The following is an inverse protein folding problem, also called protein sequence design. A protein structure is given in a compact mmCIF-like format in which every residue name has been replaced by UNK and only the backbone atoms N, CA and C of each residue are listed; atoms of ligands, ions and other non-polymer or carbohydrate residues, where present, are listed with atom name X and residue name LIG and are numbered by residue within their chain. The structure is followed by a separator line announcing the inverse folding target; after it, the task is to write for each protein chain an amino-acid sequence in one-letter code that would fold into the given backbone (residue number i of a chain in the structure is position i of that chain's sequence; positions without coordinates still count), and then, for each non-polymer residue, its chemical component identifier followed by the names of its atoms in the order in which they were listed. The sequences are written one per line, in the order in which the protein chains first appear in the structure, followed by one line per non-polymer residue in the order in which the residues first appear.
data_IF_672319266260
#
_entry.id   IF_672319266260
#
_cell.length_a   1.000
_cell.length_b   1.000
_cell.length_c   1.000
_cell.angle_alpha   90.00
_cell.angle_beta   90.00
_cell.angle_gamma   90.00
#
_symmetry.space_group_name_H-M   'P 1'
#
loop_
_entity.id
_entity.type
_entity.pdbx_description
1 polymer ?
#
# COMPACT_ATOMS: atom_id res chain seq x y z
N UNK A 1 7.28 -10.34 17.23
CA UNK A 1 6.07 -9.69 17.22
C UNK A 1 5.04 -9.59 15.64
N UNK A 2 3.52 -9.74 16.10
CA UNK A 2 2.58 -10.17 14.53
C UNK A 2 2.11 -8.60 13.81
N UNK A 3 3.04 -7.98 12.71
CA UNK A 3 2.58 -6.83 11.85
C UNK A 3 2.39 -7.23 10.71
N UNK A 4 1.67 -6.56 10.13
CA UNK A 4 1.34 -6.54 8.63
C UNK A 4 0.79 -5.20 7.72
N UNK A 5 0.65 -4.92 7.06
CA UNK A 5 0.39 -4.35 5.74
C UNK A 5 0.14 -2.61 6.60
N UNK A 6 0.49 -1.12 6.83
CA UNK A 6 -0.47 -0.80 7.08
C UNK A 6 -0.24 -0.38 8.45
N UNK A 7 -0.08 -1.13 9.58
CA UNK A 7 0.72 -1.04 10.10
C UNK A 7 2.01 0.21 10.77
N UNK A 8 2.14 0.46 11.81
CA UNK A 8 4.29 1.26 11.74
C UNK A 8 4.28 1.11 13.03
N UNK A 9 5.88 1.12 12.90
CA UNK A 9 6.37 0.39 14.43
C UNK A 9 7.38 1.82 14.25
N UNK A 10 7.94 2.35 15.65
CA UNK A 10 8.89 3.07 16.21
C UNK A 10 9.86 2.35 16.96
N UNK A 11 11.04 2.88 16.40
CA UNK A 11 12.56 2.28 17.17
C UNK A 11 12.76 2.58 18.16
N UNK A 12 13.71 2.36 18.89
CA UNK A 12 14.67 2.64 19.96
C UNK A 12 14.93 4.32 19.83
N UNK A 13 15.38 4.42 18.74
CA UNK A 13 16.02 5.52 18.19
C UNK A 13 14.77 6.72 17.39
N UNK A 14 13.73 6.52 17.89
CA UNK A 14 13.12 7.70 17.55
C UNK A 14 12.18 7.31 15.88
N UNK A 15 13.03 6.76 15.05
CA UNK A 15 12.45 6.40 13.55
C UNK A 15 11.06 5.60 13.64
N UNK A 16 10.34 6.28 12.44
CA UNK A 16 9.15 5.41 12.49
C UNK A 16 8.86 4.69 10.95
N UNK A 17 8.43 3.51 10.85
CA UNK A 17 8.41 2.63 10.15
C UNK A 17 6.95 2.32 9.30
N UNK A 18 6.79 2.23 8.17
CA UNK A 18 5.59 1.97 7.89
C UNK A 18 5.63 0.14 6.84
N UNK A 19 5.15 -0.50 8.18
CA UNK A 19 5.33 -1.98 7.64
C UNK A 19 4.37 -1.81 6.20
N UNK A 20 5.22 -3.48 5.54
CA UNK A 20 5.33 -3.44 4.35
C UNK A 20 4.99 -5.11 4.23
N UNK A 21 3.92 -5.21 3.29
CA UNK A 21 3.14 -6.79 3.24
C UNK A 21 2.25 -7.91 4.36
N UNK A 22 2.73 -9.38 4.04
CA UNK A 22 1.90 -10.00 5.26
C UNK A 22 2.59 -10.70 6.09
N UNK A 23 3.95 -11.13 5.29
CA UNK A 23 5.19 -11.89 5.47
C UNK A 23 6.36 -11.45 6.28
N UNK A 24 6.83 -11.73 6.96
CA UNK A 24 7.95 -11.25 7.33
C UNK A 24 8.91 -12.44 7.77
N UNK A 25 10.16 -12.27 7.86
CA UNK A 25 11.49 -12.76 8.38
C UNK A 25 11.00 -13.31 9.85
N UNK A 26 11.54 -14.18 10.67
CA UNK A 26 11.22 -14.56 12.07
C UNK A 26 12.13 -13.57 13.04
N UNK A 27 11.71 -13.10 13.99
CA UNK A 27 11.84 -12.11 14.97
C UNK A 27 12.31 -10.55 13.97
N UNK A 28 11.60 -10.25 13.05
CA UNK A 28 12.05 -8.88 12.14
C UNK A 28 10.59 -8.75 11.56
N UNK A 29 10.71 -7.56 11.21
CA UNK A 29 9.40 -7.01 10.22
C UNK A 29 9.64 -6.08 9.22
N UNK A 30 9.45 -6.34 8.00
CA UNK A 30 9.34 -5.60 6.52
C UNK A 30 8.74 -4.47 6.88
N UNK A 31 9.44 -3.18 6.91
CA UNK A 31 9.10 -2.07 7.19
C UNK A 31 9.77 -0.50 6.41
N UNK A 32 9.05 0.26 5.81
CA UNK A 32 9.88 1.21 5.33
C UNK A 32 9.65 2.50 5.71
N UNK A 33 11.35 3.12 6.25
CA UNK A 33 11.32 3.86 6.92
C UNK A 33 10.08 5.83 6.59
N UNK A 34 9.62 5.99 7.13
CA UNK A 34 8.41 7.00 6.70
C UNK A 34 9.15 8.24 7.61
N UNK A 35 8.68 8.55 8.87
CA UNK A 35 9.80 9.80 10.07
C UNK A 35 10.94 9.10 10.26
N UNK A 36 11.62 10.28 10.15
CA UNK A 36 12.74 10.42 11.22
C UNK A 36 12.91 11.57 12.45
N UNK A 37 13.48 11.17 13.14
CA UNK A 37 13.82 12.95 14.21
C UNK A 37 14.83 13.83 13.33
N UNK A 38 14.22 15.22 13.44
CA UNK A 38 14.59 16.14 12.70
C UNK A 38 14.65 17.93 13.04
N UNK A 39 15.08 18.44 13.47
CA UNK A 39 15.17 19.58 14.06
C UNK A 39 14.53 20.54 12.99
N UNK A 40 14.98 20.15 11.80
CA UNK A 40 14.41 21.14 10.49
C UNK A 40 13.37 20.60 9.80
N UNK A 41 12.56 19.33 10.35
CA UNK A 41 11.63 18.77 9.78
C UNK A 41 9.97 19.62 10.29
N UNK A 42 8.85 19.17 9.65
CA UNK A 42 7.84 20.10 9.21
C UNK A 42 6.11 19.30 10.34
N UNK A 43 6.79 18.52 11.01
CA UNK A 43 6.08 17.45 11.74
C UNK A 43 6.03 17.60 12.96
N UNK A 44 5.85 17.98 13.77
CA UNK A 44 5.55 17.92 14.91
C UNK A 44 4.82 17.27 15.94
N UNK A 45 5.32 16.46 16.98
CA UNK A 45 5.11 15.49 17.92
C UNK A 45 5.49 15.54 19.33
N UNK A 46 4.35 16.08 19.83
CA UNK A 46 5.10 16.38 21.95
C UNK A 46 6.07 17.70 21.60
N UNK A 47 7.16 17.29 22.21
CA UNK A 47 8.31 18.18 22.16
C UNK A 47 9.12 17.55 20.98
N UNK A 48 9.02 16.69 20.00
CA UNK A 48 10.23 16.07 18.67
C UNK A 48 9.42 16.46 17.74
N UNK A 49 10.62 17.13 16.37
CA UNK A 49 10.49 17.37 15.41
C UNK A 49 10.80 16.30 14.83
N UNK A 50 10.09 15.91 13.46
CA UNK A 50 10.22 14.95 12.24
C UNK A 50 10.39 15.17 10.85
N UNK A 51 10.67 14.68 10.66
CA UNK A 51 11.12 14.77 8.65
C UNK A 51 10.49 13.70 8.28
N UNK A 52 9.47 13.55 7.22
CA UNK A 52 8.82 12.30 6.31
C UNK A 52 9.68 12.02 4.87
N UNK A 53 10.26 10.87 4.49
CA UNK A 53 10.93 10.93 3.09
C UNK A 53 9.40 10.03 2.44
N UNK A 54 9.23 10.47 1.69
CA UNK A 54 8.61 10.18 0.49
C UNK A 54 8.95 9.25 -0.80
N UNK A 55 9.68 9.24 -0.81
CA UNK A 55 10.72 8.80 -2.14
C UNK A 55 11.01 7.09 -1.79
N UNK A 56 10.54 6.02 -2.38
CA UNK A 56 11.62 4.92 -1.84
C UNK A 56 12.95 5.09 -2.05
N UNK A 57 13.55 5.61 -3.27
CA UNK A 57 14.56 5.73 -3.21
C UNK A 57 15.38 6.31 -2.07
N UNK A 58 14.77 7.79 -1.98
CA UNK A 58 15.68 8.49 -0.47
C UNK A 58 15.60 7.99 0.67
N UNK A 59 14.60 6.86 1.24
CA UNK A 59 14.48 5.93 1.76
C UNK A 59 15.40 5.01 2.38
N UNK A 60 15.96 4.43 1.22
CA UNK A 60 17.11 3.21 0.86
C UNK A 60 18.61 3.89 1.32
N UNK A 61 18.44 5.31 0.35
CA UNK A 61 19.66 6.17 0.68
C UNK A 61 19.82 6.71 2.09
N UNK A 62 18.72 7.23 2.63
CA UNK A 62 18.84 7.35 3.74
C UNK A 62 19.09 6.58 5.10
N UNK A 63 18.71 5.23 4.99
CA UNK A 63 19.34 4.07 5.70
C UNK A 63 20.45 3.40 5.52
N UNK A 64 21.12 3.27 4.30
CA UNK A 64 22.44 3.32 4.00
C UNK A 64 23.25 4.19 4.67
N UNK A 65 23.14 5.39 4.85
CA UNK A 65 24.29 6.45 5.48
C UNK A 65 23.73 6.09 6.71
N UNK A 66 23.06 6.14 7.45
CA UNK A 66 22.94 6.47 9.24
C UNK A 66 21.89 5.31 9.52
N UNK A 67 21.80 4.27 9.60
CA UNK A 67 20.86 2.64 9.72
C UNK A 67 20.94 1.67 9.20
N UNK A 68 22.72 1.44 8.53
CA UNK A 68 22.68 0.16 7.15
C UNK A 68 22.33 -0.87 7.88
N UNK A 69 22.43 -1.58 8.77
CA UNK A 69 22.13 -2.07 9.68
C UNK A 69 20.49 -2.94 9.74
N UNK A 70 19.76 -1.41 9.13
CA UNK A 70 17.96 -2.40 8.81
C UNK A 70 18.05 -2.30 7.08
N UNK A 71 19.05 -2.39 6.67
CA UNK A 71 18.99 -3.19 5.13
C UNK A 71 19.97 -4.36 4.95
N UNK A 72 18.63 -5.72 5.08
CA UNK A 72 19.57 -6.79 5.23
C UNK A 72 19.11 -7.55 3.45
N UNK A 73 20.20 -7.92 2.76
CA UNK A 73 19.69 -8.94 1.96
C UNK A 73 18.66 -10.19 2.24
N UNK A 74 17.28 -10.29 1.65
CA UNK A 74 16.79 -11.38 2.35
C UNK A 74 17.00 -12.71 1.12
N UNK A 75 17.43 -13.49 1.27
CA UNK A 75 17.24 -14.97 0.12
C UNK A 75 16.37 -15.75 -0.13
N UNK A 76 14.88 -15.39 0.71
CA UNK A 76 13.76 -16.10 0.15
C UNK A 76 12.83 -14.85 -0.95
N UNK A 77 13.20 -13.64 -0.34
CA UNK A 77 13.12 -12.42 -1.46
C UNK A 77 13.77 -11.92 -2.56
N UNK A 78 15.26 -12.38 -2.51
CA UNK A 78 16.34 -12.11 -3.42
C UNK A 78 16.07 -10.86 -3.77
N UNK A 79 16.21 -9.88 -3.02
CA UNK A 79 16.43 -8.40 -2.37
C UNK A 79 17.08 -8.34 -1.45
N UNK A 80 17.11 -6.81 -1.30
CA UNK A 80 17.46 -5.96 -0.41
C UNK A 80 16.62 -5.38 0.29
N UNK A 81 16.53 -5.64 1.45
CA UNK A 81 14.69 -5.54 2.45
C UNK A 81 15.05 -4.77 3.66
N UNK A 82 14.19 -3.63 4.15
CA UNK A 82 13.99 -2.84 5.13
C UNK A 82 13.93 -3.63 6.57
N UNK A 83 14.34 -4.17 7.35
CA UNK A 83 14.26 -5.46 8.17
C UNK A 83 14.60 -4.97 9.16
N UNK A 84 13.29 -4.66 10.50
CA UNK A 84 13.65 -4.03 11.71
C UNK A 84 13.14 -5.16 12.35
N UNK A 85 14.44 -5.39 13.59
CA UNK A 85 14.53 -6.29 14.27
C UNK A 85 13.47 -6.02 15.22
N UNK A 86 12.44 -7.24 15.58
CA UNK A 86 11.84 -6.76 17.19
C UNK A 86 12.47 -5.75 18.21
N UNK A 87 13.47 -6.79 18.73
CA UNK A 87 13.92 -6.16 19.85
C UNK A 87 14.75 -4.22 19.76
N UNK A 88 14.61 -4.23 18.39
CA UNK A 88 15.04 -2.49 18.05
C UNK A 88 13.43 -2.00 18.16
N UNK A 89 12.10 -2.77 18.20
CA UNK A 89 10.99 -1.96 18.42
C UNK A 89 10.98 -1.73 20.04
N UNK A 90 10.84 0.11 20.06
CA UNK A 90 9.62 0.67 21.01
C UNK A 90 8.19 0.51 21.38
N UNK A 91 7.94 0.98 19.81
CA UNK A 91 6.42 1.28 20.12
C UNK A 91 5.45 0.12 18.70
N UNK A 92 4.66 -0.16 18.89
CA UNK A 92 4.08 -1.11 17.81
C UNK A 92 2.86 -0.14 17.76
N UNK A 93 2.20 0.68 16.60
CA UNK A 93 0.83 1.23 16.58
C UNK A 93 -0.01 0.40 15.27
N UNK A 94 -1.06 0.12 16.07
CA UNK A 94 -2.11 -0.69 15.37
C UNK A 94 -3.19 0.21 15.17
N UNK A 95 -3.67 0.51 13.61
CA UNK A 95 -4.80 1.29 13.05
C UNK A 95 -5.80 1.06 13.76
N UNK A 96 -6.69 -0.13 14.39
CA UNK A 96 -7.80 -0.54 15.06
C UNK A 96 -8.20 -0.19 16.56
N UNK A 97 -6.17 -0.31 16.94
CA UNK A 97 -6.51 0.59 18.53
C UNK A 97 -6.59 1.99 18.18
N UNK A 98 -5.86 2.81 16.89
CA UNK A 98 -6.06 4.13 17.16
C UNK A 98 -7.45 4.83 16.99
N UNK A 99 -7.95 4.20 15.76
CA UNK A 99 -9.42 4.04 15.59
C UNK A 99 -10.47 3.93 16.90
N UNK A 100 -10.37 2.88 17.59
CA UNK A 100 -10.71 2.98 18.97
C UNK A 100 -10.48 3.89 19.95
N UNK A 101 -9.46 4.38 20.20
CA UNK A 101 -8.80 5.71 20.74
C UNK A 101 -9.25 6.75 20.66
N UNK A 102 -9.31 7.01 19.03
CA UNK A 102 -10.11 8.21 19.04
C UNK A 102 -11.86 8.43 19.13
N UNK A 103 -12.67 6.64 18.99
CA UNK A 103 -13.79 7.33 19.22
C UNK A 103 -14.39 7.13 20.87
N UNK A 104 -12.68 6.95 21.56
CA UNK A 104 -13.13 7.32 23.50
C UNK A 104 -12.93 9.00 23.47
N UNK A 105 -11.93 9.69 22.51
CA UNK A 105 -11.35 11.08 22.92
C UNK A 105 -12.06 12.25 22.94
N UNK A 106 -11.89 12.63 24.27
CA UNK A 106 -12.96 13.50 24.37
C UNK A 106 -13.06 14.95 23.24
N UNK A 107 -12.22 15.18 22.96
CA UNK A 107 -11.67 15.90 21.86
C UNK A 107 -10.77 15.69 20.70
N UNK A 108 -11.46 15.79 19.54
CA UNK A 108 -10.60 15.31 18.30
C UNK A 108 -10.00 16.86 17.71
N UNK A 109 -8.96 16.56 16.77
CA UNK A 109 -8.89 17.70 15.67
C UNK A 109 -9.50 17.33 14.67
N UNK A 110 -10.04 18.65 13.75
CA UNK A 110 -10.40 18.56 12.65
C UNK A 110 -9.75 17.31 11.83
N UNK A 111 -8.81 16.84 11.68
CA UNK A 111 -8.54 15.38 10.51
C UNK A 111 -8.82 14.50 11.39
N UNK A 112 -8.68 14.04 12.69
CA UNK A 112 -9.35 12.88 13.58
C UNK A 112 -10.59 13.02 13.34
N UNK A 113 -11.40 13.98 14.08
CA UNK A 113 -12.98 13.87 13.80
C UNK A 113 -13.16 13.70 12.06
N UNK A 114 -13.19 13.87 10.56
CA UNK A 114 -13.31 13.40 9.49
C UNK A 114 -12.87 12.42 9.16
N UNK A 115 -11.64 12.05 9.86
CA UNK A 115 -11.44 10.05 9.59
C UNK A 115 -12.43 9.56 10.64
N UNK A 116 -12.89 9.82 11.36
CA UNK A 116 -13.46 8.81 12.08
C UNK A 116 -15.11 8.88 11.39
N UNK A 117 -15.86 9.98 11.24
CA UNK A 117 -16.63 10.32 11.00
C UNK A 117 -16.85 9.61 8.96
N UNK A 118 -15.93 9.44 8.72
CA UNK A 118 -15.61 8.87 7.75
C UNK A 118 -15.58 7.07 8.12
N UNK A 119 -15.02 6.97 8.70
CA UNK A 119 -14.76 5.63 9.26
C UNK A 119 -16.26 4.70 9.74
N UNK A 120 -16.89 5.84 10.42
CA UNK A 120 -18.63 5.82 10.87
C UNK A 120 -19.32 5.41 9.72
N UNK A 121 -19.30 6.37 8.66
CA UNK A 121 -20.11 6.03 7.25
C UNK A 121 -19.99 5.14 6.88
N UNK A 122 -18.55 4.55 6.58
CA UNK A 122 -18.64 3.27 5.84
C UNK A 122 -18.63 1.68 6.53
N UNK A 123 -18.51 2.07 8.25
CA UNK A 123 -18.87 0.83 9.07
C UNK A 123 -20.54 0.79 8.52
N UNK A 124 -21.22 1.96 9.01
CA UNK A 124 -22.51 1.93 8.98
C UNK A 124 -23.25 1.19 7.49
N UNK A 125 -22.59 1.92 6.44
CA UNK A 125 -22.90 1.40 4.98
C UNK A 125 -22.80 -0.01 4.65
N UNK A 126 -21.31 -0.26 4.89
CA UNK A 126 -20.99 -2.00 5.13
C UNK A 126 -21.52 -3.01 5.87
N UNK A 127 -22.21 -2.53 7.15
CA UNK A 127 -22.49 -3.53 8.26
C UNK A 127 -21.66 -4.28 8.76
N UNK A 128 -20.49 -3.55 9.02
CA UNK A 128 -18.74 -4.58 9.97
C UNK A 128 -18.72 -4.02 11.06
N UNK A 129 -18.06 -4.63 11.60
CA UNK A 129 -17.40 -4.06 13.05
C UNK A 129 -16.51 -2.59 13.04
N UNK A 130 -16.00 -2.15 14.32
CA UNK A 130 -15.15 -1.50 14.52
C UNK A 130 -13.60 -2.27 14.80
N UNK A 131 -13.80 -3.32 14.72
CA UNK A 131 -12.42 -4.00 15.00
C UNK A 131 -11.84 -4.58 13.70
N UNK A 132 -12.56 -4.14 12.56
CA UNK A 132 -12.26 -4.81 10.71
C UNK A 132 -11.44 -3.06 9.99
N UNK A 133 -11.97 -1.80 10.67
CA UNK A 133 -11.73 -1.07 10.92
C UNK A 133 -10.52 0.18 11.54
N UNK A 134 -9.46 0.24 10.78
CA UNK A 134 -8.57 1.30 11.49
C UNK A 134 -7.98 2.28 10.68
N UNK A 135 -6.97 3.76 11.42
CA UNK A 135 -6.98 4.77 11.15
C UNK A 135 -5.32 4.34 11.11
N UNK A 136 -4.81 4.51 10.28
CA UNK A 136 -3.08 4.43 10.06
C UNK A 136 -2.73 5.92 9.75
N UNK A 137 -1.48 5.96 8.89
CA UNK A 137 -0.78 7.12 8.29
C UNK A 137 -0.41 8.64 9.32
N UNK A 138 -0.66 9.31 9.22
CA UNK A 138 -0.25 10.21 9.98
C UNK A 138 -1.10 10.58 11.28
N UNK A 139 -2.28 10.33 11.52
CA UNK A 139 -3.06 10.13 12.47
C UNK A 139 -2.43 9.36 13.55
N UNK A 140 -2.16 8.09 13.26
CA UNK A 140 -1.74 6.91 13.65
C UNK A 140 -0.50 6.86 14.07
N UNK A 141 0.29 8.26 14.51
CA UNK A 141 1.48 8.51 14.80
C UNK A 141 1.47 9.91 15.53
N UNK A 142 0.46 10.60 15.27
CA UNK A 142 0.47 12.09 15.80
C UNK A 142 0.77 12.79 15.58
N UNK A 143 1.42 12.76 13.94
CA UNK A 143 2.27 13.69 12.93
C UNK A 143 1.85 14.27 11.86
N UNK A 144 0.07 14.30 12.07
CA UNK A 144 -0.66 14.95 11.05
C UNK A 144 -0.38 16.22 10.76
N UNK A 145 -0.36 17.24 9.70
CA UNK A 145 -0.53 18.43 9.15
C UNK A 145 -1.89 18.66 8.52
N UNK A 146 -2.02 20.39 8.32
CA UNK A 146 -3.45 20.44 7.71
C UNK A 146 -3.18 19.92 5.79
N UNK A 147 -1.69 19.48 5.67
CA UNK A 147 -1.78 18.82 4.33
C UNK A 147 -1.98 16.80 4.57
N UNK A 148 -2.03 16.69 5.67
CA UNK A 148 -2.68 14.89 5.47
C UNK A 148 -3.73 14.85 5.24
N UNK A 149 -3.82 13.61 4.77
CA UNK A 149 -4.64 12.95 4.16
C UNK A 149 -5.54 11.89 5.34
N UNK A 150 -6.91 11.36 4.92
CA UNK A 150 -7.24 10.47 5.90
C UNK A 150 -7.02 9.00 5.33
N UNK A 151 -6.70 8.28 5.65
CA UNK A 151 -5.68 7.23 5.43
C UNK A 151 -6.21 5.63 6.62
N UNK A 152 -7.57 5.39 6.05
CA UNK A 152 -8.38 4.31 6.59
C UNK A 152 -7.63 2.62 6.34
N UNK A 153 -7.82 1.75 6.59
CA UNK A 153 -7.64 0.79 6.39
C UNK A 153 -8.90 -0.61 6.92
N UNK A 154 -9.39 -1.46 6.02
CA UNK A 154 -10.11 -2.28 6.27
C UNK A 154 -9.89 -3.96 6.34
N UNK A 155 -10.08 -4.91 6.99
CA UNK A 155 -9.43 -6.06 7.07
C UNK A 155 -10.29 -7.13 6.97
N UNK A 156 -10.18 -8.36 6.19
CA UNK A 156 -10.62 -9.31 6.04
C UNK A 156 -10.83 -9.19 4.82
N UNK A 157 -11.16 -9.86 3.88
CA UNK A 157 -11.91 -10.11 2.72
C UNK A 157 -13.34 -10.17 2.32
N UNK A 158 -14.20 -10.86 3.00
CA UNK A 158 -15.46 -10.32 3.36
C UNK A 158 -15.81 -8.70 3.76
N UNK A 159 -15.31 -8.55 4.16
CA UNK A 159 -15.19 -6.99 5.27
C UNK A 159 -14.90 -5.47 3.73
N UNK A 160 -13.82 -6.07 3.23
CA UNK A 160 -12.91 -5.64 2.88
C UNK A 160 -13.96 -5.73 0.76
N UNK A 161 -14.44 -6.64 1.01
CA UNK A 161 -15.34 -6.76 -0.61
C UNK A 161 -16.93 -5.55 0.14
N UNK A 162 -17.58 -5.53 0.34
CA UNK A 162 -18.51 -5.12 1.37
C UNK A 162 -18.01 -3.50 1.59
N UNK A 163 -17.29 -3.15 2.05
CA UNK A 163 -17.11 -1.72 2.20
C UNK A 163 -16.47 -0.83 0.72
N UNK A 164 -15.56 -1.97 0.13
CA UNK A 164 -15.64 -1.50 -1.18
C UNK A 164 -16.82 -1.40 -2.22
N UNK A 165 -17.83 -2.30 -1.76
CA UNK A 165 -19.11 -1.89 -2.47
C UNK A 165 -19.76 -0.88 -2.31
N UNK A 166 -20.13 -0.80 -1.21
CA UNK A 166 -20.48 0.98 -0.29
C UNK A 166 -19.76 1.66 -0.64
N UNK A 167 -18.76 1.78 -0.77
CA UNK A 167 -17.81 2.51 -1.36
C UNK A 167 -18.41 3.57 -2.61
N UNK A 168 -18.57 2.54 -3.76
CA UNK A 168 -18.92 2.51 -4.95
C UNK A 168 -20.36 3.27 -5.12
N UNK A 169 -21.18 2.58 -3.84
CA UNK A 169 -22.50 2.92 -3.84
C UNK A 169 -22.72 4.46 -3.80
N UNK A 170 -21.86 4.96 -2.70
CA UNK A 170 -21.31 6.23 -1.84
C UNK A 170 -20.89 6.98 -3.08
N UNK A 171 -20.26 7.19 -3.93
CA UNK A 171 -19.39 7.59 -4.57
C UNK A 171 -20.21 8.53 -6.30
N UNK A 172 -21.76 7.50 -6.28
CA UNK A 172 -22.59 7.56 -7.06
C UNK A 172 -23.44 8.25 -7.12
N UNK A 173 -23.63 8.58 -5.14
CA UNK A 173 -24.64 9.33 -4.58
C UNK A 173 -24.29 11.05 -4.57
N UNK A 174 -25.42 11.54 -4.72
CA UNK A 174 -25.23 13.46 -5.02
C UNK A 174 -24.83 13.83 -3.81
N UNK A 175 -25.41 13.56 -2.31
CA UNK A 175 -25.39 14.16 -1.72
C UNK A 175 -24.49 13.24 -0.46
N UNK A 176 -24.12 12.47 -1.52
CA UNK A 176 -22.64 11.81 -0.18
C UNK A 176 -21.64 12.79 -0.17
N UNK A 177 -20.95 12.58 1.20
CA UNK A 177 -19.38 13.56 1.75
C UNK A 177 -18.19 12.84 0.81
N UNK A 178 -18.39 12.01 0.12
CA UNK A 178 -17.33 11.21 -0.78
C UNK A 178 -17.59 11.44 -2.28
N UNK A 179 -16.45 11.99 -2.12
CA UNK A 179 -16.59 12.58 -4.09
C UNK A 179 -15.33 11.67 -4.59
N UNK A 180 -15.50 11.29 -6.10
CA UNK A 180 -14.16 11.12 -6.81
C UNK A 180 -13.44 12.12 -7.04
N UNK A 181 -12.20 11.95 -7.38
CA UNK A 181 -11.59 13.06 -7.73
C UNK A 181 -11.89 13.63 -9.00
N UNK A 182 -11.72 15.07 -9.23
CA UNK A 182 -11.75 15.89 -10.19
C UNK A 182 -10.26 15.94 -10.99
N UNK A 183 -10.31 16.42 -12.62
CA UNK A 183 -9.63 16.45 -13.20
C UNK A 183 -8.26 17.08 -12.74
N UNK A 184 -8.43 18.01 -12.00
CA UNK A 184 -7.77 18.95 -11.15
C UNK A 184 -7.04 18.16 -10.34
N UNK A 185 -7.73 17.43 -9.49
CA UNK A 185 -7.34 16.54 -8.51
C UNK A 185 -6.19 15.35 -8.71
N UNK A 186 -6.66 15.18 -9.55
CA UNK A 186 -5.92 14.16 -10.75
C UNK A 186 -4.43 14.92 -11.17
N UNK A 187 -4.76 15.70 -11.73
CA UNK A 187 -3.44 17.08 -12.45
C UNK A 187 -2.72 17.03 -10.85
N UNK A 188 -2.95 17.29 -9.84
CA UNK A 188 -2.34 17.43 -8.47
C UNK A 188 -1.66 16.35 -8.16
N UNK A 189 -2.70 14.95 -8.48
CA UNK A 189 -2.07 13.52 -7.93
C UNK A 189 -0.87 13.22 -8.73
N UNK A 190 -0.95 13.50 -9.93
CA UNK A 190 -0.33 13.27 -10.97
C UNK A 190 1.14 13.36 -11.07
N UNK A 191 1.24 15.10 -10.81
CA UNK A 191 2.63 15.72 -10.51
C UNK A 191 3.41 15.20 -9.33
N UNK A 192 2.36 15.12 -8.24
CA UNK A 192 2.87 14.14 -6.85
C UNK A 192 3.74 12.48 -7.30
N UNK A 193 3.02 11.74 -7.94
CA UNK A 193 3.49 10.58 -7.93
C UNK A 193 4.18 10.44 -9.61
N UNK A 194 4.72 11.43 -10.23
CA UNK A 194 5.65 11.34 -11.65
C UNK A 194 6.73 11.00 -10.74
N UNK A 195 7.18 11.84 -9.95
CA UNK A 195 8.12 11.93 -9.51
C UNK A 195 8.86 10.52 -9.39
N UNK A 196 7.91 9.42 -8.72
CA UNK A 196 8.31 8.35 -8.79
C UNK A 196 7.47 6.90 -9.50
N UNK A 197 7.18 7.63 -10.77
CA UNK A 197 6.83 7.10 -11.97
C UNK A 197 6.49 7.72 -13.68
N UNK A 198 6.96 6.51 -15.00
CA UNK A 198 6.94 7.28 -15.85
C UNK A 198 5.28 6.73 -16.70
N UNK A 199 4.95 8.00 -17.02
CA UNK A 199 3.74 8.02 -17.62
C UNK A 199 2.81 9.23 -18.03
N UNK A 200 2.24 8.71 -19.24
CA UNK A 200 1.30 10.32 -19.46
C UNK A 200 -0.12 10.84 -18.82
N UNK A 201 -0.17 11.83 -18.71
CA UNK A 201 -1.30 12.24 -17.73
C UNK A 201 -2.65 11.94 -18.32
N UNK A 202 -2.78 11.61 -19.45
CA UNK A 202 -4.05 11.04 -20.33
C UNK A 202 -4.24 9.29 -19.64
N UNK A 203 -3.32 8.91 -19.45
CA UNK A 203 -3.14 7.12 -19.37
C UNK A 203 -3.44 7.10 -17.66
N UNK A 204 -3.19 8.55 -17.02
CA UNK A 204 -3.31 8.62 -15.75
C UNK A 204 -4.40 8.62 -15.27
N UNK A 205 -5.25 9.55 -16.13
CA UNK A 205 -6.74 9.97 -15.95
C UNK A 205 -7.65 8.74 -16.04
N UNK A 206 -6.76 7.99 -17.24
CA UNK A 206 -7.67 6.78 -17.71
C UNK A 206 -7.99 5.46 -17.03
N UNK A 207 -7.36 5.31 -15.63
CA UNK A 207 -6.85 4.43 -14.65
C UNK A 207 -7.58 5.11 -13.54
N UNK A 208 -6.71 6.34 -13.30
CA UNK A 208 -6.93 6.78 -11.49
C UNK A 208 -8.33 7.15 -11.33
N UNK A 209 -9.07 7.72 -12.52
CA UNK A 209 -10.37 8.55 -12.08
C UNK A 209 -11.90 6.75 -12.26
N UNK A 210 -10.76 5.97 -12.37
CA UNK A 210 -11.83 5.09 -12.12
C UNK A 210 -11.81 4.32 -10.72
N UNK A 211 -11.02 4.76 -10.16
CA UNK A 211 -10.30 3.67 -8.41
C UNK A 211 -11.36 4.58 -7.33
N UNK A 212 -12.13 3.81 -6.77
CA UNK A 212 -12.91 4.00 -5.37
C UNK A 212 -12.07 4.19 -4.24
N UNK A 213 -10.99 3.57 -4.05
CA UNK A 213 -9.94 3.60 -2.65
C UNK A 213 -9.60 4.99 -2.71
N UNK A 214 -9.71 6.08 -3.18
CA UNK A 214 -8.93 7.12 -3.44
C UNK A 214 -9.98 8.59 -3.79
N UNK A 215 -9.93 9.30 -2.84
CA UNK A 215 -11.02 10.59 -3.37
C UNK A 215 -10.90 11.63 -2.57
N UNK A 216 -11.85 12.39 -2.24
CA UNK A 216 -12.38 13.02 -0.70
C UNK A 216 -13.47 13.04 -0.43
N UNK A 217 -13.25 13.42 1.26
CA UNK A 217 -14.05 13.23 2.26
C UNK A 217 -14.48 14.78 2.27
N UNK A 218 -15.30 15.43 2.13
CA UNK A 218 -15.29 16.81 3.02
C UNK A 218 -14.12 17.12 2.37
N UNK A 219 -13.89 17.54 1.38
CA UNK A 219 -12.83 18.41 0.45
C UNK A 219 -11.06 18.00 0.89
N UNK A 220 -11.50 16.49 2.24
CA UNK A 220 -9.89 16.16 2.16
C UNK A 220 -9.57 15.32 2.26
N UNK A 221 -8.57 14.79 1.37
CA UNK A 221 -7.81 13.86 0.31
C UNK A 221 -7.81 12.63 1.61
N UNK A 222 -8.41 11.48 0.84
CA UNK A 222 -8.43 9.88 1.74
C UNK A 222 -7.69 9.15 0.43
N UNK A 223 -7.32 8.01 1.23
CA UNK A 223 -7.38 6.49 0.78
C UNK A 223 -7.25 5.77 1.50
N UNK A 224 -8.19 4.24 0.84
CA UNK A 224 -8.69 3.20 1.74
C UNK A 224 -7.53 2.47 1.42
N UNK A 225 -7.12 1.32 2.12
CA UNK A 225 -6.37 0.32 1.80
C UNK A 225 -7.28 -1.27 2.67
N UNK A 226 -7.22 -1.91 1.19
CA UNK A 226 -7.72 -2.84 1.80
C UNK A 226 -6.70 -4.22 2.22
N UNK A 227 -7.10 -5.28 3.10
CA UNK A 227 -6.10 -5.85 3.69
C UNK A 227 -6.44 -7.00 4.17
N UNK A 228 -5.91 -8.30 4.09
CA UNK A 228 -6.68 -9.74 4.37
C UNK A 228 -6.27 -9.56 6.00
N UNK A 229 -7.14 -10.49 6.82
CA UNK A 229 -6.88 -10.76 8.06
C UNK A 229 -6.02 -11.58 8.61
N UNK A 230 -5.82 -11.90 9.53
CA UNK A 230 -4.56 -12.39 9.98
C UNK A 230 -5.15 -14.30 9.75
N UNK A 231 -6.68 -14.73 9.95
CA UNK A 231 -7.06 -15.85 9.36
C UNK A 231 -6.90 -16.32 8.12
N UNK A 232 -6.67 -15.12 7.13
CA UNK A 232 -7.21 -15.51 5.75
C UNK A 232 -5.05 -16.04 4.90
N UNK A 233 -4.53 -15.79 6.15
CA UNK A 233 -2.73 -15.66 5.63
C UNK A 233 -1.96 -16.88 6.11
N UNK A 234 -2.08 -18.36 5.07
CA UNK A 234 -1.70 -19.27 5.70
C UNK A 234 -0.29 -19.44 4.96
N UNK A 235 0.51 -18.32 4.80
CA UNK A 235 1.69 -18.03 4.25
C UNK A 235 2.95 -17.94 5.12
N UNK A 236 3.70 -18.55 5.66
CA UNK A 236 4.69 -18.26 6.01
C UNK A 236 5.96 -17.75 5.89
N UNK A 237 6.88 -17.09 6.25
CA UNK A 237 8.26 -16.91 5.80
C UNK A 237 9.00 -18.23 5.44
N UNK A 238 9.67 -18.29 4.24
CA UNK A 238 10.46 -19.17 3.69
C UNK A 238 8.89 -20.38 2.85
N UNK A 239 8.13 -20.47 2.93
CA UNK A 239 7.11 -21.29 2.11
C UNK A 239 7.21 -20.76 0.73
N UNK A 240 7.40 -19.73 0.04
CA UNK A 240 7.60 -19.08 -1.40
C UNK A 240 9.14 -18.57 -0.81
N UNK A 241 9.68 -18.96 -2.49
CA UNK A 241 10.98 -18.60 -2.70
C UNK A 241 10.91 -17.10 -4.17
N UNK A 242 11.21 -16.23 -4.15
CA UNK A 242 11.29 -15.79 -5.03
C UNK A 242 13.16 -15.53 -5.70
N UNK A 243 13.29 -15.62 -6.95
CA UNK A 243 14.64 -15.48 -7.54
C UNK A 243 14.47 -14.09 -8.62
N UNK A 244 14.96 -13.19 -8.64
CA UNK A 244 15.60 -12.25 -9.47
C UNK A 244 15.97 -12.70 -10.47
N UNK A 245 15.00 -12.18 -11.62
CA UNK A 245 15.42 -12.37 -13.34
C UNK A 245 15.51 -11.17 -14.66
N UNK A 246 15.70 -10.11 -13.67
CA UNK A 246 15.79 -8.77 -13.94
C UNK A 246 14.27 -8.10 -14.45
N UNK A 247 14.35 -7.53 -15.37
CA UNK A 247 13.18 -6.72 -15.76
C UNK A 247 12.31 -7.11 -16.94
N UNK A 248 11.32 -6.86 -17.44
CA UNK A 248 10.34 -6.71 -18.19
C UNK A 248 9.41 -5.95 -18.72
N UNK A 249 8.61 -5.50 -20.05
CA UNK A 249 7.68 -5.19 -20.48
C UNK A 249 6.84 -5.93 -21.34
N UNK A 250 5.71 -6.25 -20.88
CA UNK A 250 4.54 -7.50 -21.41
C UNK A 250 3.38 -6.93 -21.68
N UNK A 251 2.69 -7.46 -22.84
CA UNK A 251 1.41 -7.11 -23.38
C UNK A 251 0.43 -8.40 -23.06
N UNK A 252 -0.22 -8.17 -22.00
CA UNK A 252 -1.28 -9.07 -21.61
C UNK A 252 -2.44 -8.86 -21.32
N UNK A 253 -3.62 -9.52 -21.02
CA UNK A 253 -4.87 -9.64 -20.97
C UNK A 253 -5.13 -10.09 -19.34
N UNK A 254 -5.98 -9.04 -18.42
CA UNK A 254 -6.35 -9.59 -17.31
C UNK A 254 -7.53 -10.82 -16.94
N UNK A 255 -7.40 -11.82 -16.42
CA UNK A 255 -7.95 -12.91 -16.43
C UNK A 255 -8.60 -13.09 -15.44
N UNK A 256 -8.08 -12.48 -14.11
CA UNK A 256 -9.09 -12.49 -12.75
C UNK A 256 -7.74 -11.09 -12.24
N UNK A 257 -9.09 -10.84 -11.83
CA UNK A 257 -8.69 -9.71 -10.89
C UNK A 257 -9.36 -9.58 -9.62
N UNK A 258 -9.86 -10.70 -8.60
CA UNK A 258 -10.22 -10.95 -7.58
C UNK A 258 -9.40 -10.46 -6.43
N UNK A 259 -8.05 -10.15 -6.80
CA UNK A 259 -7.39 -9.75 -5.91
C UNK A 259 -6.85 -8.08 -5.96
N UNK A 260 -7.48 -7.75 -6.94
CA UNK A 260 -6.82 -5.96 -7.37
C UNK A 260 -7.17 -4.80 -6.49
N UNK A 261 -7.71 -4.97 -5.27
CA UNK A 261 -7.82 -3.89 -4.57
C UNK A 261 -7.47 -4.28 -3.40
N UNK A 262 -6.95 -5.16 -2.89
CA UNK A 262 -5.60 -5.60 -1.90
C UNK A 262 -4.59 -4.94 -2.02
N UNK A 263 -3.79 -4.68 -0.99
CA UNK A 263 -2.30 -4.56 -0.52
C UNK A 263 -1.69 -6.20 0.15
N UNK A 264 -0.91 -6.34 -0.46
CA UNK A 264 -0.68 -6.40 -2.02
C UNK A 264 -1.47 -7.04 -2.80
N UNK A 265 -1.70 -6.23 -3.99
CA UNK A 265 -2.12 -6.75 -5.10
C UNK A 265 -1.64 -7.65 -5.86
N UNK A 266 -2.65 -8.65 -6.67
CA UNK A 266 -2.24 -9.49 -7.77
C UNK A 266 -3.56 -9.19 -8.76
N UNK A 267 -2.80 -9.89 -10.37
CA UNK A 267 -3.94 -9.35 -11.50
C UNK A 267 -3.09 -10.91 -12.19
N UNK A 268 -3.92 -12.09 -12.12
CA UNK A 268 -3.83 -13.02 -13.34
C UNK A 268 -3.73 -12.89 -14.59
N UNK A 269 -3.15 -13.47 -15.28
CA UNK A 269 -2.56 -13.26 -16.71
C UNK A 269 -3.20 -13.95 -17.49
N UNK A 270 -3.61 -13.71 -18.90
CA UNK A 270 -3.42 -14.32 -19.92
C UNK A 270 -2.67 -13.43 -21.28
N UNK A 271 -2.95 -14.54 -22.27
CA UNK A 271 -2.21 -13.79 -23.46
C UNK A 271 -1.20 -13.00 -23.37
N UNK A 272 -0.02 -13.53 -22.95
CA UNK A 272 1.13 -12.83 -22.60
C UNK A 272 2.29 -12.77 -23.77
N UNK A 273 2.59 -11.40 -23.64
CA UNK A 273 3.74 -11.31 -24.89
C UNK A 273 4.78 -10.34 -24.31
N UNK A 274 6.10 -11.09 -24.00
CA UNK A 274 7.40 -10.43 -24.28
C UNK A 274 7.30 -9.33 -25.41
N UNK A 275 7.72 -7.61 -24.54
CA UNK A 275 7.74 -6.79 -26.00
C UNK A 275 9.79 -6.56 -25.76
N UNK A 276 9.95 -6.92 -23.99
CA UNK A 276 11.28 -6.21 -23.71
C UNK A 276 11.67 -7.11 -23.06
N UNK A 277 12.91 -7.47 -22.56
CA UNK A 277 13.58 -8.47 -21.74
C UNK A 277 13.73 -9.97 -22.04
N UNK A 278 14.03 -10.91 -21.13
CA UNK A 278 13.97 -12.09 -21.34
C UNK A 278 12.91 -12.82 -21.61
N UNK A 279 12.83 -13.13 -23.29
CA UNK A 279 11.55 -14.41 -23.04
C UNK A 279 11.28 -15.43 -22.53
N UNK A 280 10.38 -15.45 -21.78
CA UNK A 280 9.89 -16.57 -20.90
C UNK A 280 8.14 -16.71 -20.77
N UNK A 281 8.04 -18.29 -21.09
CA UNK A 281 7.24 -18.75 -21.27
C UNK A 281 5.59 -18.72 -20.33
N UNK A 282 5.70 -18.32 -19.47
CA UNK A 282 5.22 -18.62 -18.38
C UNK A 282 4.68 -17.43 -17.28
N UNK A 283 4.64 -16.31 -17.57
CA UNK A 283 4.72 -15.37 -16.90
C UNK A 283 3.06 -15.14 -16.08
N UNK A 284 2.63 -15.80 -15.34
CA UNK A 284 1.05 -16.13 -14.76
C UNK A 284 -0.07 -14.67 -14.20
N UNK A 285 1.43 -14.02 -13.37
CA UNK A 285 1.05 -13.11 -12.72
C UNK A 285 1.35 -11.59 -13.00
N UNK A 286 0.91 -10.36 -12.31
CA UNK A 286 1.71 -9.00 -11.82
C UNK A 286 1.48 -8.56 -10.17
N UNK A 287 2.01 -8.82 -9.57
CA UNK A 287 2.14 -8.19 -8.18
C UNK A 287 2.22 -7.13 -7.93
N UNK A 288 2.04 -6.56 -6.92
CA UNK A 288 2.16 -5.14 -6.28
C UNK A 288 2.38 -4.96 -5.17
N UNK A 289 3.41 -4.44 -4.17
CA UNK A 289 2.71 -4.08 -2.40
C UNK A 289 2.27 -2.82 -2.33
N UNK A 290 2.36 -1.71 -3.40
CA UNK A 290 1.71 -0.41 -3.37
C UNK A 290 0.22 -0.48 -3.81
N UNK A 291 -0.02 0.36 -2.62
CA UNK A 291 -1.82 0.41 -3.33
C UNK A 291 -1.80 1.54 -4.14
N UNK A 292 -1.10 2.08 -4.87
CA UNK A 292 -1.19 3.21 -6.00
C UNK A 292 -1.43 1.77 -7.49
N UNK A 293 -1.47 0.94 -7.05
CA UNK A 293 -1.59 -0.15 -8.26
C UNK A 293 -2.47 -1.03 -8.06
N UNK A 294 -3.23 -1.08 -6.80
CA UNK A 294 -4.59 -1.53 -6.58
C UNK A 294 -5.43 -0.66 -7.78
N UNK A 295 -6.72 -1.58 -8.32
CA UNK A 295 -7.67 -1.27 -8.99
C UNK A 295 -6.99 -0.67 -10.56
N UNK A 296 -5.80 -1.04 -11.09
CA UNK A 296 -5.00 -0.64 -12.19
C UNK A 296 -5.93 -1.26 -13.45
N UNK A 297 -6.27 -2.39 -13.60
CA UNK A 297 -7.11 -2.76 -14.32
C UNK A 297 -8.22 -3.99 -13.78
N UNK A 298 -9.09 -4.63 -14.85
CA UNK A 298 -10.28 -5.35 -14.40
C UNK A 298 -9.69 -6.36 -15.37
N UNK A 299 -10.56 -7.36 -15.04
CA UNK A 299 -10.90 -8.84 -15.93
C UNK A 299 -11.26 -8.52 -17.40
N UNK A 300 -10.58 -9.09 -18.30
CA UNK A 300 -10.94 -8.95 -20.07
C UNK A 300 -10.05 -7.86 -20.13
N UNK A 301 -9.68 -7.07 -19.34
CA UNK A 301 -8.97 -5.41 -19.87
C UNK A 301 -7.28 -6.18 -20.55
N UNK A 302 -6.82 -4.80 -21.68
CA UNK A 302 -5.59 -5.71 -22.17
C UNK A 302 -4.72 -4.34 -21.33
N UNK A 303 -3.59 -4.77 -20.99
CA UNK A 303 -2.54 -3.74 -20.50
C UNK A 303 -1.46 -4.41 -21.87
N UNK A 304 -0.41 -3.14 -21.17
CA UNK A 304 1.13 -3.02 -21.04
C UNK A 304 1.62 -2.92 -19.57
N UNK A 305 2.29 -3.28 -19.40
CA UNK A 305 3.14 -3.63 -18.26
C UNK A 305 4.69 -3.70 -17.92
N UNK A 306 5.26 -2.83 -16.86
CA UNK A 306 6.70 -3.00 -16.85
C UNK A 306 7.12 -3.16 -15.28
N UNK A 307 7.90 -4.12 -14.94
CA UNK A 307 8.73 -4.47 -13.81
C UNK A 307 9.38 -5.60 -13.70
N UNK A 308 9.91 -5.39 -12.39
CA UNK A 308 10.68 -6.89 -12.02
C UNK A 308 10.14 -8.56 -12.30
N UNK A 309 10.85 -9.01 -12.91
CA UNK A 309 10.63 -10.69 -12.93
C UNK A 309 10.86 -11.25 -11.83
N UNK A 310 9.88 -12.41 -11.28
CA UNK A 310 10.18 -12.94 -10.52
C UNK A 310 10.34 -14.29 -10.90
N UNK A 311 10.80 -15.62 -10.45
CA UNK A 311 10.72 -17.14 -10.80
C UNK A 311 10.23 -17.00 -8.89
N UNK A 312 9.26 -17.49 -9.08
CA UNK A 312 8.41 -18.21 -7.88
C UNK A 312 8.47 -19.12 -7.67
N UNK A 313 8.70 -20.02 -6.24
CA UNK A 313 8.57 -21.19 -5.80
C UNK A 313 8.16 -21.44 -5.12
N UNK A 314 6.99 -21.54 -5.01
CA UNK A 314 5.76 -21.84 -3.70
C UNK A 314 5.73 -23.31 -2.88
N UNK A 315 6.75 -23.64 -2.22
CA UNK A 315 6.57 -25.47 -1.68
C UNK A 315 5.41 -25.91 -0.95
N UNK A 316 4.59 -24.88 -1.36
CA UNK A 316 3.41 -25.46 -0.24
C UNK A 316 2.53 -26.13 -1.35
N UNK A 317 2.11 -25.65 -2.75
CA UNK A 317 1.72 -25.98 -3.87
C UNK A 317 2.41 -26.94 -4.79
N UNK A 318 3.71 -26.60 -4.38
CA UNK A 318 4.36 -27.87 -5.11
C UNK A 318 4.78 -27.01 -6.33
N UNK A 319 5.15 -25.58 -6.70
CA UNK A 319 4.68 -25.25 -7.90
C UNK A 319 5.34 -24.16 -8.32
N UNK A 320 5.77 -23.52 -9.80
CA UNK A 320 7.44 -22.75 -10.15
C UNK A 320 6.54 -22.50 -10.91
N UNK A 321 6.65 -20.95 -11.12
CA UNK A 321 6.01 -19.99 -12.24
C UNK A 321 6.68 -18.61 -12.33
N UNK A 322 6.59 -18.06 -13.41
CA UNK A 322 6.80 -16.13 -13.15
C UNK A 322 5.82 -15.44 -12.66
N UNK A 323 6.51 -14.31 -12.58
CA UNK A 323 5.46 -12.79 -12.09
C UNK A 323 6.07 -11.96 -12.27
N UNK A 324 5.36 -10.74 -12.74
CA UNK A 324 6.11 -9.11 -12.87
C UNK A 324 5.67 -8.29 -11.63
N UNK A 325 6.50 -8.06 -10.80
CA UNK A 325 6.71 -7.59 -9.53
C UNK A 325 6.57 -6.10 -10.13
N UNK A 326 5.59 -5.09 -9.89
CA UNK A 326 5.50 -3.40 -10.00
C UNK A 326 5.70 -2.93 -8.49
N UNK A 327 6.37 -1.83 -8.87
CA UNK A 327 6.19 -0.51 -7.83
C UNK A 327 7.76 -0.28 -6.94
N UNK A 328 8.61 -1.26 -7.72
CA UNK A 328 10.09 -1.11 -6.70
C UNK A 328 10.98 -0.07 -6.94
N UNK A 329 10.97 0.57 -8.53
CA UNK A 329 11.61 1.38 -9.22
C UNK A 329 10.46 2.07 -10.17
N UNK A 330 11.08 3.68 -10.46
CA UNK A 330 10.10 4.24 -11.07
C UNK A 330 9.78 4.23 -12.62
N UNK A 331 10.36 3.36 -13.02
CA UNK A 331 10.33 2.58 -14.41
C UNK A 331 9.08 2.11 -14.61
N UNK A 332 8.74 1.57 -13.30
CA UNK A 332 7.44 0.35 -13.06
C UNK A 332 5.96 1.03 -13.21
N UNK A 333 5.37 0.19 -14.07
CA UNK A 333 3.85 0.57 -14.35
C UNK A 333 2.80 -0.09 -15.30
N UNK A 334 1.85 -0.27 -15.24
CA UNK A 334 1.06 -0.71 -15.43
C UNK A 334 -0.39 0.13 -16.46
N UNK A 335 -0.85 0.15 -17.54
CA UNK A 335 -1.33 1.19 -18.35
C UNK A 335 -1.92 -0.02 -19.22
N UNK A 336 -3.22 1.18 -18.97
CA UNK A 336 -4.18 0.02 -19.94
C UNK A 336 -3.92 0.01 -21.53
N UNK A 337 -3.84 -1.13 -22.58
CA UNK A 337 -3.90 -0.91 -24.13
C UNK A 337 -4.53 -0.22 -24.65
#
# INVERSE_FOLDING_TARGET
MKTREGDLIETTEGLIFDVKGLVHPPKKTIAFIRYFPNERGKRKRKKRVYEKIYSLSKRYEWLKQHFPQYLVYDPYFDEVLCEVPDVAVKVYYKPVEKAASLRKAKNLGELEDKALEMATLLKNSANISWNDIGISGSILVDLLTTASDIDLIIYGTKNCSKVYSALKQLLEERRSPLKPYTIEDLGALFKFRSKDSSGNFKDFVKTESRKAMQGKFEQTDYFIRFVKDWDEIDEKYGDVQYKNLGCARIKATISVDSESIFTPCKYMLENVKVIEGQELQQISEISSFRGRFCEQARIGEAIVAQGKIEKVIDRRQNREYYRLLIGNKPSDFIVLA
#
